data_IF_024469842041
#
_entry.id   IF_024469842041
#
_cell.length_a   1.000
_cell.length_b   1.000
_cell.length_c   1.000
_cell.angle_alpha   90.00
_cell.angle_beta   90.00
_cell.angle_gamma   90.00
#
_symmetry.space_group_name_H-M   'P 1'
#
loop_
_entity.id
_entity.type
_entity.pdbx_description
1 polymer ?
#
# COMPACT_ATOMS: atom_id res chain seq x y z
N UNK A 1 22.24 -56.06 -33.55
CA UNK A 1 22.19 -54.53 -33.29
C UNK A 1 21.53 -54.11 -34.17
N UNK A 2 20.02 -53.78 -34.10
CA UNK A 2 19.11 -53.11 -35.06
C UNK A 2 19.68 -51.61 -34.90
N UNK A 3 20.23 -50.89 -36.45
CA UNK A 3 20.42 -49.17 -36.06
C UNK A 3 19.13 -48.42 -36.23
N UNK A 4 18.74 -47.57 -35.36
CA UNK A 4 18.02 -46.69 -35.05
C UNK A 4 17.64 -45.82 -36.31
N UNK A 5 16.40 -45.94 -37.11
CA UNK A 5 15.58 -45.02 -37.87
C UNK A 5 15.76 -43.40 -37.54
N UNK A 6 16.08 -42.72 -37.41
CA UNK A 6 16.25 -41.41 -37.34
C UNK A 6 15.40 -40.72 -38.23
N UNK A 7 14.08 -40.25 -38.24
CA UNK A 7 13.05 -40.10 -39.36
C UNK A 7 13.65 -38.74 -39.33
N UNK A 8 13.96 -38.21 -40.86
CA UNK A 8 14.71 -36.97 -41.21
C UNK A 8 13.55 -35.99 -41.42
N UNK A 9 11.82 -36.65 -41.24
CA UNK A 9 10.96 -35.05 -41.62
C UNK A 9 10.05 -34.69 -39.97
N UNK A 10 11.23 -35.29 -38.72
CA UNK A 10 10.78 -34.46 -37.56
C UNK A 10 10.63 -32.94 -37.70
N UNK A 11 9.55 -32.31 -37.83
CA UNK A 11 9.21 -31.11 -37.91
C UNK A 11 10.11 -30.25 -36.59
N UNK A 12 10.91 -29.50 -36.57
CA UNK A 12 11.49 -28.75 -35.09
C UNK A 12 9.79 -28.17 -34.44
N UNK A 13 10.13 -29.05 -33.10
CA UNK A 13 9.01 -28.58 -31.78
C UNK A 13 9.07 -27.34 -31.92
N UNK A 14 7.37 -26.19 -32.47
CA UNK A 14 7.67 -25.35 -32.21
C UNK A 14 7.49 -24.50 -30.37
N UNK A 15 9.00 -24.11 -30.47
CA UNK A 15 8.86 -23.31 -29.47
C UNK A 15 8.11 -22.65 -29.08
N UNK A 16 8.02 -22.81 -27.56
CA UNK A 16 6.48 -21.91 -27.27
C UNK A 16 6.87 -20.77 -27.47
N UNK A 17 5.69 -20.16 -27.38
CA UNK A 17 5.72 -18.58 -28.07
C UNK A 17 5.94 -17.57 -26.76
N UNK A 18 6.26 -18.13 -25.36
CA UNK A 18 6.64 -17.81 -24.10
C UNK A 18 8.20 -17.91 -23.96
N UNK A 19 8.80 -18.70 -24.65
CA UNK A 19 10.49 -18.85 -25.15
C UNK A 19 10.59 -17.20 -25.25
N UNK A 20 11.70 -16.86 -24.74
CA UNK A 20 12.45 -15.36 -24.95
C UNK A 20 11.12 -14.28 -24.52
N UNK A 21 10.15 -14.45 -24.32
CA UNK A 21 8.66 -13.41 -23.49
C UNK A 21 9.34 -12.58 -22.08
N UNK A 22 9.94 -13.59 -21.70
CA UNK A 22 10.19 -13.04 -19.84
C UNK A 22 11.40 -12.08 -20.05
N UNK A 23 12.44 -12.20 -21.21
CA UNK A 23 13.58 -11.58 -21.65
C UNK A 23 13.03 -10.47 -22.24
N UNK A 24 12.57 -10.22 -23.50
CA UNK A 24 12.27 -9.22 -23.89
C UNK A 24 11.39 -7.89 -23.34
N UNK A 25 10.79 -8.71 -21.60
CA UNK A 25 9.85 -7.80 -21.25
C UNK A 25 11.03 -7.56 -20.13
N UNK A 26 12.09 -8.18 -19.55
CA UNK A 26 13.01 -7.41 -19.10
C UNK A 26 13.68 -6.02 -19.80
N UNK A 27 14.15 -6.90 -20.67
CA UNK A 27 14.91 -5.91 -21.57
C UNK A 27 14.23 -4.17 -21.68
N UNK A 28 12.95 -4.79 -22.08
CA UNK A 28 12.15 -3.52 -21.86
C UNK A 28 11.99 -2.59 -20.92
N UNK A 29 11.69 -3.03 -19.21
CA UNK A 29 11.95 -2.89 -18.39
C UNK A 29 13.35 -1.72 -18.09
N UNK A 30 14.13 -2.50 -18.14
CA UNK A 30 15.57 -1.99 -18.38
C UNK A 30 16.37 -0.37 -18.89
N UNK A 31 15.63 -0.93 -20.41
CA UNK A 31 16.07 0.01 -21.13
C UNK A 31 14.70 1.65 -21.60
N UNK A 32 13.72 0.93 -21.34
CA UNK A 32 12.59 1.89 -21.27
C UNK A 32 11.53 2.65 -19.89
N UNK A 33 12.68 2.01 -18.76
CA UNK A 33 11.95 2.36 -17.54
C UNK A 33 10.47 1.70 -16.98
N UNK A 34 10.73 1.19 -15.90
CA UNK A 34 9.38 0.94 -15.40
C UNK A 34 7.90 1.37 -15.74
N UNK A 35 7.90 3.04 -16.06
CA UNK A 35 6.67 3.30 -16.46
C UNK A 35 6.02 2.71 -18.12
N UNK A 36 7.31 2.28 -18.89
CA UNK A 36 6.72 1.50 -19.96
C UNK A 36 5.79 0.28 -20.26
N UNK A 37 5.84 -0.62 -18.35
CA UNK A 37 5.10 -1.77 -18.14
C UNK A 37 3.66 -1.26 -18.44
N UNK A 38 2.81 -1.91 -18.50
CA UNK A 38 1.38 -1.76 -18.24
C UNK A 38 1.23 -2.66 -16.93
N UNK A 39 0.43 -2.52 -16.24
CA UNK A 39 0.13 -3.06 -14.42
C UNK A 39 0.32 -4.34 -14.89
N UNK A 40 -0.55 -5.17 -15.90
CA UNK A 40 -0.17 -6.67 -15.83
C UNK A 40 1.26 -7.40 -16.44
N UNK A 41 2.04 -6.53 -17.24
CA UNK A 41 3.61 -6.55 -17.38
C UNK A 41 4.25 -6.58 -16.17
N UNK A 42 3.80 -5.48 -15.34
CA UNK A 42 4.71 -5.34 -14.33
C UNK A 42 4.41 -6.48 -13.21
N UNK A 43 2.98 -6.36 -13.19
CA UNK A 43 2.67 -8.04 -12.41
C UNK A 43 3.32 -9.69 -12.68
N UNK A 44 3.09 -9.54 -13.88
CA UNK A 44 3.53 -10.47 -14.82
C UNK A 44 4.99 -10.43 -14.12
N UNK A 45 5.70 -9.84 -14.40
CA UNK A 45 7.34 -9.79 -14.24
C UNK A 45 7.66 -10.09 -12.65
N UNK A 46 6.58 -9.39 -12.20
CA UNK A 46 6.64 -9.77 -10.47
C UNK A 46 6.49 -11.09 -9.94
N UNK A 47 5.64 -11.90 -10.97
CA UNK A 47 5.60 -13.47 -10.88
C UNK A 47 6.91 -14.20 -11.19
N UNK A 48 7.40 -13.67 -11.44
CA UNK A 48 8.78 -14.85 -12.38
C UNK A 48 9.61 -15.64 -11.16
N UNK A 49 9.63 -15.11 -10.44
CA UNK A 49 10.33 -15.83 -9.01
C UNK A 49 9.93 -17.22 -9.00
N UNK A 50 8.45 -16.86 -8.35
CA UNK A 50 7.44 -17.55 -8.01
C UNK A 50 6.82 -18.58 -9.11
N UNK A 51 6.93 -18.42 -10.09
CA UNK A 51 6.62 -19.53 -11.48
C UNK A 51 7.54 -19.73 -12.75
N UNK A 52 8.45 -19.89 -11.87
CA UNK A 52 10.16 -19.91 -12.93
C UNK A 52 9.81 -20.32 -14.85
N UNK A 53 9.11 -21.50 -14.45
CA UNK A 53 8.65 -22.57 -15.35
C UNK A 53 7.15 -22.48 -16.13
N UNK A 54 6.17 -21.82 -15.76
CA UNK A 54 4.87 -21.28 -16.12
C UNK A 54 4.56 -19.87 -17.32
N UNK A 55 4.19 -19.96 -17.81
CA UNK A 55 3.54 -18.36 -18.61
C UNK A 55 2.28 -17.88 -17.26
N UNK A 56 3.39 -16.57 -17.29
CA UNK A 56 2.60 -15.82 -15.80
C UNK A 56 1.61 -15.07 -16.55
N UNK A 57 1.57 -14.15 -17.18
CA UNK A 57 0.21 -13.94 -18.06
C UNK A 57 -0.93 -13.89 -18.09
N UNK A 58 -1.54 -15.36 -18.43
CA UNK A 58 -3.15 -15.74 -18.20
C UNK A 58 -2.92 -15.26 -16.48
N UNK A 59 -2.23 -15.84 -15.15
CA UNK A 59 -2.40 -15.50 -14.13
C UNK A 59 -2.13 -13.67 -13.78
N UNK A 60 -1.56 -13.17 -14.20
CA UNK A 60 -1.68 -11.08 -13.91
C UNK A 60 -2.54 -10.99 -14.15
N UNK A 61 -3.27 -11.61 -15.59
CA UNK A 61 -4.51 -11.44 -16.05
C UNK A 61 -5.36 -11.15 -15.28
N UNK A 62 -5.95 -12.53 -14.99
CA UNK A 62 -6.86 -13.26 -13.86
C UNK A 62 -6.64 -12.03 -12.69
N UNK A 63 -5.37 -11.86 -11.90
CA UNK A 63 -5.44 -11.18 -10.80
C UNK A 63 -6.41 -9.73 -10.63
N UNK A 64 -5.56 -9.05 -12.33
CA UNK A 64 -5.95 -7.45 -12.32
C UNK A 64 -7.75 -7.85 -12.42
N UNK A 65 -8.41 -8.62 -13.29
CA UNK A 65 -9.56 -8.67 -13.54
C UNK A 65 -10.67 -8.96 -12.13
N UNK A 66 -9.52 -9.39 -11.10
CA UNK A 66 -10.62 -9.63 -9.96
C UNK A 66 -10.13 -8.80 -9.28
N UNK A 67 -9.10 -8.14 -8.69
CA UNK A 67 -9.15 -6.94 -8.05
C UNK A 67 -8.99 -5.37 -8.53
N UNK A 68 -8.79 -5.03 -10.06
CA UNK A 68 -8.61 -4.02 -10.90
C UNK A 68 -7.46 -3.25 -11.39
N UNK A 69 -6.79 -3.26 -9.88
CA UNK A 69 -5.49 -2.47 -10.21
C UNK A 69 -4.20 -3.17 -9.43
N UNK A 70 -3.02 -3.12 -9.87
CA UNK A 70 -1.54 -3.81 -9.43
C UNK A 70 -1.98 -3.43 -7.88
N UNK A 71 -2.22 -2.16 -7.37
CA UNK A 71 -2.03 -1.84 -6.01
C UNK A 71 -2.90 -2.69 -5.48
N UNK A 72 -4.19 -2.97 -5.53
CA UNK A 72 -5.21 -3.72 -5.10
C UNK A 72 -5.07 -5.45 -5.18
N UNK A 73 -4.16 -5.46 -6.22
CA UNK A 73 -3.56 -6.56 -6.42
C UNK A 73 -2.70 -7.25 -5.09
N UNK A 74 -1.59 -6.25 -5.06
CA UNK A 74 -0.49 -6.14 -4.53
C UNK A 74 -0.79 -6.21 -2.65
N UNK A 75 -2.03 -5.67 -2.10
CA UNK A 75 -2.82 -5.27 -1.08
C UNK A 75 -3.88 -6.43 -0.68
N UNK A 76 -4.52 -6.79 -1.64
CA UNK A 76 -5.53 -7.97 -1.37
C UNK A 76 -5.04 -8.67 -0.24
N UNK A 77 -6.26 -8.98 0.09
CA UNK A 77 -5.46 -10.70 1.77
C UNK A 77 -5.10 -11.71 1.22
N UNK A 78 -4.86 -12.55 2.12
CA UNK A 78 -4.47 -13.40 1.70
C UNK A 78 -5.48 -14.57 0.77
N UNK A 79 -6.59 -14.57 1.70
CA UNK A 79 -7.69 -15.40 1.69
C UNK A 79 -8.33 -15.22 0.25
N UNK A 80 -8.25 -13.97 -0.02
CA UNK A 80 -8.99 -13.75 -1.53
C UNK A 80 -8.38 -13.59 -2.52
N UNK A 81 -6.19 -13.57 -2.45
CA UNK A 81 -5.79 -14.06 -3.25
C UNK A 81 -5.98 -15.79 -3.71
N UNK A 82 -6.07 -16.31 -2.36
CA UNK A 82 -6.07 -17.91 -2.51
C UNK A 82 -7.07 -18.42 -3.19
N UNK A 83 -8.22 -17.18 -3.72
CA UNK A 83 -9.76 -18.09 -4.49
C UNK A 83 -9.11 -17.75 -6.15
N UNK A 84 -8.13 -17.26 -6.54
CA UNK A 84 -7.50 -17.10 -7.72
C UNK A 84 -6.73 -18.55 -8.35
N UNK A 85 -7.91 -19.02 -9.41
CA UNK A 85 -7.04 -19.96 -9.99
C UNK A 85 -5.88 -19.89 -10.41
N UNK A 86 -5.03 -21.01 -10.45
CA UNK A 86 -3.68 -21.17 -10.48
C UNK A 86 -2.58 -20.30 -9.66
N UNK A 87 -3.04 -20.36 -8.69
CA UNK A 87 -2.32 -19.21 -7.78
C UNK A 87 -1.62 -20.28 -6.78
N UNK A 88 -0.48 -19.63 -6.30
CA UNK A 88 0.15 -20.80 -5.40
C UNK A 88 0.78 -19.76 -4.41
N UNK A 89 1.27 -20.62 -2.88
CA UNK A 89 2.26 -19.99 -1.99
C UNK A 89 3.12 -19.51 -2.65
N UNK A 90 3.65 -19.42 -3.20
CA UNK A 90 5.01 -18.99 -3.60
C UNK A 90 4.90 -17.95 -4.19
N UNK A 91 3.15 -17.73 -5.28
CA UNK A 91 3.08 -16.34 -5.81
C UNK A 91 2.41 -15.34 -4.88
N UNK A 92 1.63 -15.86 -3.77
CA UNK A 92 1.18 -15.16 -2.90
C UNK A 92 2.48 -14.40 -1.87
N UNK A 93 3.28 -15.06 -1.51
CA UNK A 93 4.45 -14.94 -0.55
C UNK A 93 5.46 -13.60 -1.67
N UNK A 94 5.33 -14.04 -2.93
CA UNK A 94 5.81 -12.71 -3.70
C UNK A 94 5.09 -11.65 -3.96
N UNK A 95 3.71 -11.70 -3.90
CA UNK A 95 2.98 -10.63 -3.84
C UNK A 95 2.90 -10.12 -2.62
N UNK A 96 2.93 -10.42 -1.48
CA UNK A 96 3.27 -9.99 -0.16
C UNK A 96 4.23 -9.35 0.18
N UNK A 97 5.49 -10.10 -0.76
CA UNK A 97 6.69 -9.75 -0.50
C UNK A 97 6.93 -7.50 -1.07
N UNK A 98 6.23 -7.72 -2.37
CA UNK A 98 6.30 -6.71 -2.57
C UNK A 98 5.31 -5.09 -1.65
N UNK A 99 4.34 -5.79 -1.14
CA UNK A 99 3.67 -5.03 -0.51
C UNK A 99 4.30 -4.65 1.01
N UNK A 100 4.93 -5.61 1.48
CA UNK A 100 5.88 -5.13 2.43
C UNK A 100 7.16 -4.20 2.06
N UNK A 101 7.63 -4.62 1.37
CA UNK A 101 8.77 -3.29 0.97
C UNK A 101 8.57 -1.96 0.22
N UNK A 102 7.42 -2.29 -0.40
CA UNK A 102 6.92 -0.35 -0.88
C UNK A 102 6.46 0.05 0.56
N UNK A 103 6.02 -0.66 1.35
CA UNK A 103 5.40 0.16 2.88
C UNK A 103 6.88 0.58 3.76
N UNK A 104 8.03 -0.37 3.65
CA UNK A 104 9.44 -0.37 4.38
C UNK A 104 10.25 1.20 3.79
N UNK A 105 9.89 0.83 2.26
CA UNK A 105 10.46 2.01 1.17
C UNK A 105 9.43 3.74 1.91
N UNK A 106 8.65 3.51 2.19
CA UNK A 106 7.67 4.64 2.12
C UNK A 106 7.96 5.19 3.89
N UNK A 107 8.13 4.08 4.58
CA UNK A 107 8.24 4.22 6.29
C UNK A 107 9.88 4.77 6.50
N UNK A 108 10.67 4.19 5.47
CA UNK A 108 12.22 4.85 5.81
C UNK A 108 12.58 6.28 5.15
N UNK A 109 11.51 6.36 4.13
CA UNK A 109 11.76 7.80 3.43
C UNK A 109 10.99 8.82 4.70
N UNK A 110 10.01 8.34 5.22
CA UNK A 110 9.76 9.23 6.46
C UNK A 110 10.85 9.67 7.48
N UNK A 111 11.73 8.65 8.18
CA UNK A 111 12.82 8.52 8.94
C UNK A 111 13.24 9.15 8.67
N UNK A 112 14.47 9.07 7.11
CA UNK A 112 15.00 9.70 6.49
C UNK A 112 14.84 11.17 6.57
N UNK A 113 13.97 11.53 6.02
CA UNK A 113 13.00 13.33 5.81
C UNK A 113 12.45 13.18 7.32
N UNK A 114 14.27 13.94 8.16
CA UNK A 114 14.02 14.57 9.62
C UNK A 114 13.28 15.43 9.58
N UNK A 115 12.68 16.09 8.33
CA UNK A 115 11.84 17.08 8.68
C UNK A 115 10.45 16.57 7.93
N UNK A 116 9.31 16.41 8.13
CA UNK A 116 8.07 16.53 6.54
C UNK A 116 8.35 17.21 5.88
N UNK A 117 9.13 17.07 4.92
CA UNK A 117 9.67 17.97 3.74
C UNK A 117 8.70 18.20 3.00
N UNK A 118 7.84 17.81 2.93
CA UNK A 118 6.75 17.88 2.06
C UNK A 118 4.92 17.24 2.26
N UNK A 119 4.52 17.84 2.47
CA UNK A 119 3.12 17.05 2.28
C UNK A 119 2.79 15.90 1.62
N UNK A 120 3.33 15.94 0.66
CA UNK A 120 3.12 14.58 -0.08
C UNK A 120 3.38 13.33 0.52
N UNK A 121 4.88 13.64 0.93
CA UNK A 121 5.59 12.46 1.33
C UNK A 121 4.48 11.90 2.56
N UNK A 122 4.17 12.70 3.53
CA UNK A 122 2.87 11.73 4.06
C UNK A 122 2.03 11.00 3.80
N UNK A 123 1.08 11.93 3.02
CA UNK A 123 -0.36 11.44 2.12
C UNK A 123 0.34 10.34 1.41
N UNK A 124 1.15 10.00 0.73
CA UNK A 124 2.29 8.73 0.23
C UNK A 124 2.08 7.59 1.22
N UNK A 125 2.74 8.12 2.22
CA UNK A 125 3.16 6.91 3.46
C UNK A 125 1.82 6.42 3.80
N UNK A 126 0.46 7.43 4.40
CA UNK A 126 -0.39 7.21 5.19
C UNK A 126 -0.98 6.46 4.12
N UNK A 127 -1.14 6.88 2.70
CA UNK A 127 -1.80 5.93 1.84
C UNK A 127 -1.41 4.65 0.85
N UNK A 128 0.24 4.59 1.33
CA UNK A 128 0.63 3.05 1.15
C UNK A 128 0.14 2.13 2.50
N UNK A 129 1.01 2.70 3.73
CA UNK A 129 0.29 1.61 4.93
C UNK A 129 -1.14 1.19 5.44
N UNK A 130 -2.00 2.51 4.72
CA UNK A 130 -3.44 2.41 5.58
C UNK A 130 -4.50 2.38 4.55
N UNK A 131 -4.31 2.65 3.13
CA UNK A 131 -5.58 2.96 2.34
C UNK A 131 -6.12 1.27 1.54
N UNK A 132 -5.57 0.22 1.67
CA UNK A 132 -6.26 -0.94 0.98
C UNK A 132 -6.40 -1.87 2.50
N UNK A 133 -6.37 -1.47 3.92
CA UNK A 133 -7.03 -1.82 5.02
C UNK A 133 -8.05 -2.28 5.04
N UNK A 134 -8.15 -3.91 5.19
CA UNK A 134 -9.64 -3.97 5.15
C UNK A 134 -10.82 -3.65 6.89
N UNK A 135 -9.82 -3.14 7.65
CA UNK A 135 -10.56 -2.56 8.51
C UNK A 135 -10.18 -1.39 9.13
N UNK A 136 -10.92 -0.62 9.40
CA UNK A 136 -10.98 0.94 10.08
C UNK A 136 -9.35 0.99 11.14
N UNK A 137 -8.84 1.57 10.56
CA UNK A 137 -7.55 1.81 11.74
C UNK A 137 -7.34 3.53 12.25
N UNK A 138 -6.85 3.79 13.25
CA UNK A 138 -6.40 4.75 13.78
C UNK A 138 -5.06 5.11 14.21
N UNK A 139 -4.66 6.02 13.48
CA UNK A 139 -3.32 6.01 13.72
C UNK A 139 -2.91 7.78 13.93
N UNK A 140 -1.54 7.68 14.63
CA UNK A 140 -0.94 9.15 15.07
C UNK A 140 0.38 9.50 14.68
N UNK A 141 0.64 10.22 13.93
CA UNK A 141 1.97 10.61 13.55
C UNK A 141 2.44 11.97 14.77
N UNK A 142 3.02 11.94 15.99
CA UNK A 142 3.68 12.38 16.54
C UNK A 142 5.07 13.33 16.46
N UNK A 143 4.99 14.91 16.50
CA UNK A 143 6.02 15.39 16.10
C UNK A 143 6.74 16.38 17.49
N UNK A 144 7.79 16.47 16.87
CA UNK A 144 8.46 17.43 17.68
C UNK A 144 8.68 18.79 17.15
N UNK A 145 8.99 19.93 18.08
CA UNK A 145 8.84 21.05 17.31
C UNK A 145 9.87 21.88 16.16
N UNK A 146 10.54 20.54 15.65
CA UNK A 146 10.70 20.66 13.91
C UNK A 146 10.36 20.02 13.00
N UNK A 147 8.71 19.50 13.33
CA UNK A 147 8.02 18.73 12.62
C UNK A 147 8.22 17.39 12.03
N UNK A 148 9.74 16.89 12.96
CA UNK A 148 10.71 15.41 13.08
C UNK A 148 10.00 14.67 13.38
N UNK A 149 9.00 13.55 13.20
CA UNK A 149 8.43 11.96 13.02
C UNK A 149 9.41 11.78 14.46
N UNK A 150 8.62 11.92 15.70
CA UNK A 150 9.01 10.99 16.80
C UNK A 150 8.75 9.61 16.74
N UNK A 151 7.06 9.62 16.51
CA UNK A 151 6.73 8.36 16.87
C UNK A 151 5.31 7.75 15.28
N UNK A 152 4.95 6.93 14.96
CA UNK A 152 3.87 6.50 14.65
C UNK A 152 3.49 5.61 14.91
N UNK A 153 2.18 5.44 15.84
CA UNK A 153 1.10 4.95 16.42
C UNK A 153 -0.23 4.40 16.04
N UNK A 154 -0.30 3.51 15.30
CA UNK A 154 -1.86 2.56 15.59
C UNK A 154 -2.14 2.75 17.00
N UNK A 155 -3.14 3.38 16.84
CA UNK A 155 -3.77 3.80 18.55
C UNK A 155 -5.31 2.78 18.81
N UNK A 156 -6.19 2.34 17.30
CA UNK A 156 -7.03 1.64 17.72
C UNK A 156 -6.71 1.08 16.13
N UNK A 157 -7.38 -0.37 16.09
CA UNK A 157 -8.18 -0.90 14.69
C UNK A 157 -9.55 -1.16 15.26
N UNK A 158 -10.56 -0.86 14.45
CA UNK A 158 -11.71 -0.59 14.67
C UNK A 158 -12.18 -2.26 13.99
N UNK A 159 -13.90 -2.30 14.20
CA UNK A 159 -14.47 -3.40 13.17
C UNK A 159 -14.65 -2.44 11.47
N UNK A 160 -15.46 -2.99 10.51
CA UNK A 160 -15.60 -2.38 9.65
C UNK A 160 -16.29 -0.78 9.23
N UNK A 161 -16.89 -0.13 10.19
CA UNK A 161 -17.65 0.89 10.22
C UNK A 161 -17.15 1.65 11.10
N UNK A 162 -16.62 1.27 12.22
CA UNK A 162 -16.22 2.60 13.28
C UNK A 162 -14.82 2.03 14.40
N UNK A 163 -14.21 3.18 14.55
CA UNK A 163 -13.20 3.12 15.35
C UNK A 163 -12.86 3.93 16.48
N UNK A 164 -13.75 3.63 18.05
CA UNK A 164 -13.59 4.46 18.73
C UNK A 164 -12.47 5.40 19.39
N UNK A 165 -12.10 6.50 18.81
CA UNK A 165 -10.93 7.38 19.59
C UNK A 165 -11.29 8.43 20.80
N UNK A 166 -10.14 8.26 21.70
CA UNK A 166 -10.52 8.35 23.03
C UNK A 166 -9.85 9.85 23.09
N UNK A 167 -9.89 10.93 22.84
CA UNK A 167 -8.90 12.57 23.02
C UNK A 167 -8.08 12.11 23.77
N UNK A 168 -8.71 12.19 25.52
CA UNK A 168 -7.94 11.90 26.57
C UNK A 168 -6.18 10.71 26.59
N UNK A 169 -6.29 9.82 25.64
CA UNK A 169 -5.30 9.23 25.31
C UNK A 169 -4.84 9.05 24.14
N UNK A 170 -4.80 10.63 22.97
CA UNK A 170 -4.46 10.92 22.41
C UNK A 170 -3.66 11.57 23.14
N UNK A 171 -4.12 12.24 23.94
CA UNK A 171 -3.05 13.80 24.05
C UNK A 171 -2.04 13.20 25.40
N UNK A 172 -3.06 12.00 26.20
CA UNK A 172 -1.88 11.14 27.25
C UNK A 172 -0.43 11.22 26.37
N UNK A 173 -0.79 10.30 25.02
CA UNK A 173 0.07 9.74 24.66
C UNK A 173 1.07 10.48 24.03
N UNK A 174 0.98 11.77 23.37
CA UNK A 174 1.32 13.04 22.79
C UNK A 174 2.77 13.66 23.97
N UNK A 175 2.00 13.65 25.35
CA UNK A 175 2.90 14.59 26.66
C UNK A 175 3.90 13.24 27.02
N UNK A 176 3.40 11.96 26.75
CA UNK A 176 4.23 10.99 27.13
C UNK A 176 5.56 11.24 26.01
N UNK A 177 5.58 11.34 24.64
CA UNK A 177 6.30 11.56 23.40
C UNK A 177 6.98 12.84 23.67
N UNK A 178 6.78 13.73 24.44
CA UNK A 178 6.91 15.21 24.86
C UNK A 178 7.11 16.18 23.13
N UNK A 179 6.01 15.53 22.66
CA UNK A 179 5.11 15.39 21.13
C UNK A 179 4.83 17.12 21.07
N UNK A 180 4.86 18.22 20.25
CA UNK A 180 4.96 19.37 20.23
C UNK A 180 3.69 19.57 18.91
N UNK A 181 3.48 18.44 18.26
CA UNK A 181 2.30 18.58 16.83
C UNK A 181 2.33 16.94 16.84
N UNK A 182 0.80 17.25 16.17
CA UNK A 182 0.18 15.87 15.84
C UNK A 182 -0.65 15.74 14.91
N UNK A 183 -0.64 14.28 13.64
CA UNK A 183 -1.34 14.63 12.66
C UNK A 183 -1.71 13.21 12.86
N UNK A 184 -3.37 13.11 12.49
CA UNK A 184 -4.11 12.52 12.79
C UNK A 184 -4.77 11.63 11.68
N UNK A 185 -4.11 10.38 11.41
CA UNK A 185 -4.51 9.42 9.95
C UNK A 185 -6.02 8.83 10.40
N UNK A 186 -6.63 8.67 9.68
CA UNK A 186 -7.42 7.68 9.61
C UNK A 186 -8.00 6.89 8.19
N UNK A 187 -8.08 5.75 7.90
CA UNK A 187 -8.40 5.21 6.73
C UNK A 187 -9.79 4.28 6.20
N UNK A 188 -10.93 4.65 5.58
CA UNK A 188 -12.07 4.37 5.04
C UNK A 188 -11.85 3.08 4.13
N UNK A 189 -12.24 1.92 4.57
CA UNK A 189 -12.35 0.33 3.70
C UNK A 189 -13.14 0.49 2.88
N UNK A 190 -14.41 1.28 2.47
CA UNK A 190 -15.10 1.70 1.41
C UNK A 190 -14.44 2.50 0.36
N UNK A 191 -13.47 3.05 0.27
CA UNK A 191 -12.28 3.51 0.05
C UNK A 191 -12.74 5.12 -0.66
N UNK A 192 -14.09 5.81 -0.41
CA UNK A 192 -14.39 6.89 -0.16
C UNK A 192 -13.71 7.58 1.17
N UNK A 193 -12.81 8.63 1.08
CA UNK A 193 -12.27 9.74 2.11
C UNK A 193 -12.64 10.41 2.19
N UNK A 194 -14.45 10.70 1.81
CA UNK A 194 -15.25 11.82 2.65
C UNK A 194 -15.55 11.73 4.12
N UNK A 195 -15.10 13.07 4.74
CA UNK A 195 -15.39 12.75 6.46
C UNK A 195 -16.63 12.61 6.99
N UNK A 196 -16.74 11.91 7.87
CA UNK A 196 -18.15 11.95 8.57
C UNK A 196 -18.26 12.73 9.75
N UNK A 197 -19.00 13.30 9.92
CA UNK A 197 -19.51 14.37 10.99
C UNK A 197 -19.22 14.08 12.62
N UNK A 198 -18.76 12.71 12.65
CA UNK A 198 -18.02 11.84 14.00
C UNK A 198 -16.55 12.27 13.87
N UNK A 199 -16.19 12.19 12.89
CA UNK A 199 -14.70 12.51 12.38
C UNK A 199 -14.43 13.41 12.77
N UNK A 200 -15.19 14.09 12.03
CA UNK A 200 -15.05 16.19 12.69
C UNK A 200 -15.13 16.80 13.45
N UNK A 201 -16.05 15.82 14.52
CA UNK A 201 -16.67 16.74 16.31
C UNK A 201 -15.09 15.82 16.69
N UNK A 202 -15.08 14.39 16.50
CA UNK A 202 -13.83 13.82 17.10
C UNK A 202 -12.53 14.65 16.90
N UNK A 203 -11.98 15.32 15.98
CA UNK A 203 -10.85 16.04 15.66
C UNK A 203 -10.66 17.32 16.34
N UNK A 204 -12.26 17.68 16.06
CA UNK A 204 -12.23 19.60 16.80
C UNK A 204 -11.99 19.26 18.77
N UNK A 205 -12.78 18.14 18.87
CA UNK A 205 -12.46 17.83 20.72
C UNK A 205 -11.07 17.74 20.88
N UNK A 206 -10.26 17.44 19.87
CA UNK A 206 -8.69 16.50 20.04
C UNK A 206 -8.04 17.96 19.81
N UNK A 207 -8.58 18.99 18.96
CA UNK A 207 -7.42 20.47 18.43
C UNK A 207 -8.07 20.64 20.44
N UNK A 208 -9.49 21.32 20.68
CA UNK A 208 -9.67 22.32 21.46
C UNK A 208 -8.95 21.48 22.74
N UNK A 209 -8.42 20.40 23.52
CA UNK A 209 -8.28 19.80 24.20
C UNK A 209 -6.49 20.03 24.42
N UNK A 210 -5.90 19.38 22.74
CA UNK A 210 -4.21 19.84 22.77
C UNK A 210 -3.44 21.16 22.52
N UNK A 211 -4.54 21.99 22.48
CA UNK A 211 -4.32 23.25 21.95
C UNK A 211 -3.93 24.08 23.78
N UNK A 212 -4.31 24.28 24.32
CA UNK A 212 -3.62 24.62 25.82
C UNK A 212 -2.59 23.99 26.71
N UNK A 213 -2.48 22.73 25.99
CA UNK A 213 -1.42 22.28 26.41
C UNK A 213 0.06 22.70 25.78
N UNK A 214 0.14 23.42 24.20
CA UNK A 214 1.24 23.77 23.43
C UNK A 214 1.55 22.45 22.34
N UNK A 215 0.19 21.95 22.33
CA UNK A 215 0.28 21.00 21.05
C UNK A 215 -0.54 21.62 19.84
N UNK A 216 -0.32 21.26 18.45
CA UNK A 216 -0.87 21.47 17.99
C UNK A 216 -1.44 20.53 17.17
N UNK A 217 -2.46 20.65 16.29
CA UNK A 217 -3.10 19.23 15.06
C UNK A 217 -2.68 20.14 13.99
N UNK A 218 -2.18 19.40 13.27
CA UNK A 218 -1.52 20.23 12.30
C UNK A 218 -2.39 19.30 10.65
N UNK A 219 -2.72 18.59 10.63
CA UNK A 219 -4.30 18.17 10.15
C UNK A 219 -4.53 16.69 10.76
N UNK A 220 -6.17 15.96 10.24
CA UNK A 220 -6.76 14.68 9.75
C UNK A 220 -6.86 14.16 8.43
N UNK A 221 -6.36 13.20 8.24
CA UNK A 221 -6.23 13.49 7.21
C UNK A 221 -6.60 11.89 6.67
N UNK A 222 -7.66 11.93 5.76
CA UNK A 222 -8.79 10.71 6.00
C UNK A 222 -8.24 9.91 4.58
N UNK A 223 -7.58 8.63 4.51
CA UNK A 223 -7.24 8.13 3.05
C UNK A 223 -8.15 6.72 2.89
N UNK A 224 -8.21 6.99 1.44
CA UNK A 224 -9.18 5.94 1.06
C UNK A 224 -8.41 5.31 -0.45
N UNK A 225 -9.03 4.04 -0.85
CA UNK A 225 -8.15 3.38 -2.36
C UNK A 225 -8.26 4.52 -3.12
N UNK A 226 -9.16 5.25 -3.22
CA UNK A 226 -9.69 6.33 -4.34
C UNK A 226 -8.55 7.69 -4.05
N UNK A 227 -8.41 7.83 -3.15
CA UNK A 227 -7.27 9.33 -2.69
C UNK A 227 -7.67 9.53 -1.38
N UNK A 228 -7.39 10.52 -0.85
CA UNK A 228 -7.25 11.38 0.65
C UNK A 228 -8.17 12.29 0.45
N UNK A 229 -8.22 12.68 1.63
CA UNK A 229 -9.07 14.12 2.45
C UNK A 229 -8.77 14.41 3.60
N UNK A 230 -8.08 15.81 3.40
CA UNK A 230 -7.42 17.35 4.75
C UNK A 230 -8.81 17.83 5.09
N UNK A 231 -8.86 17.57 6.82
CA UNK A 231 -9.99 18.20 7.34
C UNK A 231 -9.54 19.55 6.99
N UNK A 232 -8.39 20.08 7.37
CA UNK A 232 -7.77 21.21 7.57
C UNK A 232 -7.57 21.64 5.67
N UNK A 233 -7.74 21.01 5.35
CA UNK A 233 -7.42 21.45 3.45
C UNK A 233 -8.85 22.09 3.31
N UNK A 234 -9.85 21.10 3.81
CA UNK A 234 -11.32 21.64 3.59
C UNK A 234 -12.13 22.93 4.59
N UNK A 235 -10.98 23.24 5.13
CA UNK A 235 -11.32 24.28 6.30
C UNK A 235 -12.64 23.83 7.61
N UNK A 236 -12.12 22.65 7.94
CA UNK A 236 -13.32 22.24 8.51
C UNK A 236 -12.80 21.79 9.84
N UNK A 237 -11.64 22.28 10.62
CA UNK A 237 -10.82 22.64 11.76
C UNK A 237 -9.15 23.55 11.40
#
# INVERSE_FOLDING_TARGET
>A
MPAKNSDPNAEPAETPHYHGHRERLRERFYSAGPDALSDYELLEMALFPALPRRDTKPLAKLLLKKFGSFAEVVHAPEARLREVEGIGDASIHQIKLLAAAASRVAKGEIKRSIALSSWNDVIGYCRSSMAFADKEQFRLLFLDKRNQLIADEVQQTGTVDHTPVYPREVIKRALELSATALILVHNHPSGDPTPSQADIQMTKAIVDIAAPLGISVHDHIIVGKNGHASLKGMRLI
#
